data_IF_349559070186
#
_entry.id   IF_349559070186
#
_cell.length_a   1.000
_cell.length_b   1.000
_cell.length_c   1.000
_cell.angle_alpha   90.00
_cell.angle_beta   90.00
_cell.angle_gamma   90.00
#
_symmetry.space_group_name_H-M   'P 1'
#
loop_
_entity.id
_entity.type
_entity.pdbx_description
1 polymer ?
#
# COMPACT_ATOMS: atom_id res chain seq x y z
N UNK A 1 3.46 1.05 24.80
CA UNK A 1 3.21 2.27 24.20
C UNK A 1 1.93 2.96 23.32
N UNK A 2 0.98 2.62 23.71
CA UNK A 2 -0.46 3.45 22.58
C UNK A 2 -0.23 4.69 22.73
N UNK A 3 0.32 5.30 21.42
CA UNK A 3 0.27 6.48 21.79
C UNK A 3 -0.81 7.31 20.28
N UNK A 4 -1.38 8.71 20.46
CA UNK A 4 -2.56 8.82 19.65
C UNK A 4 -1.81 10.04 18.60
N UNK A 5 -1.84 10.05 17.05
CA UNK A 5 -0.87 10.97 16.89
C UNK A 5 -2.43 12.50 16.66
N UNK A 6 -1.51 13.36 16.24
CA UNK A 6 -2.49 14.90 15.71
C UNK A 6 -3.52 14.41 14.99
N UNK A 7 -3.64 13.79 14.27
CA UNK A 7 -4.76 13.29 13.19
C UNK A 7 -5.97 12.42 13.63
N UNK A 8 -5.58 11.77 15.08
CA UNK A 8 -6.67 11.29 16.13
C UNK A 8 -5.98 9.17 15.60
N UNK A 9 -5.50 9.47 14.59
CA UNK A 9 -4.78 7.83 14.50
C UNK A 9 -3.74 7.13 15.85
N UNK A 10 -3.98 5.84 15.48
CA UNK A 10 -3.21 5.02 16.57
C UNK A 10 -2.15 4.17 16.66
N UNK A 11 -0.73 4.50 16.82
CA UNK A 11 0.19 3.64 17.12
C UNK A 11 0.93 3.53 18.16
N UNK A 12 1.34 1.69 18.09
CA UNK A 12 2.00 1.46 18.72
C UNK A 12 3.46 1.07 19.01
N UNK A 13 4.34 1.85 20.33
CA UNK A 13 5.30 1.94 19.79
C UNK A 13 5.81 1.16 21.39
N UNK A 14 6.96 0.14 21.03
CA UNK A 14 7.69 -0.98 21.91
C UNK A 14 9.10 -0.45 21.56
N UNK A 15 9.66 0.31 21.98
CA UNK A 15 11.54 0.78 22.59
C UNK A 15 11.78 0.19 23.04
N UNK A 16 12.90 -0.74 22.55
CA UNK A 16 14.03 -1.74 23.09
C UNK A 16 15.01 -1.57 22.35
N UNK A 17 16.08 -1.51 23.10
CA UNK A 17 17.50 -1.94 22.77
C UNK A 17 17.82 -3.27 21.76
N UNK A 18 17.55 -3.24 20.56
CA UNK A 18 18.05 -4.27 19.91
C UNK A 18 19.51 -4.30 18.83
N UNK A 19 20.21 -5.45 18.81
CA UNK A 19 21.36 -5.76 18.12
C UNK A 19 21.45 -4.77 16.97
N UNK A 20 22.10 -4.43 16.50
CA UNK A 20 22.79 -3.62 15.25
C UNK A 20 21.66 -1.96 15.27
N UNK A 21 20.80 -2.13 16.53
CA UNK A 21 19.99 -0.83 16.64
C UNK A 21 18.88 -0.31 15.62
N UNK A 22 18.33 -2.29 15.19
CA UNK A 22 17.49 -2.45 14.19
C UNK A 22 16.06 -2.02 14.65
N UNK A 23 15.08 -1.15 13.42
CA UNK A 23 14.14 -0.58 14.20
C UNK A 23 12.57 -2.00 12.69
N UNK A 24 12.10 -1.70 13.31
CA UNK A 24 10.91 -2.34 12.31
C UNK A 24 9.87 -1.89 12.37
N UNK A 25 9.21 -1.18 11.25
CA UNK A 25 7.66 -0.72 11.62
C UNK A 25 6.47 -0.97 10.31
N UNK A 26 5.26 -1.29 11.00
CA UNK A 26 4.19 -1.65 10.03
C UNK A 26 3.04 -0.52 10.24
N UNK A 27 2.89 0.04 8.86
CA UNK A 27 2.02 1.25 9.15
C UNK A 27 0.76 0.64 8.03
N UNK A 28 -0.34 0.75 8.14
CA UNK A 28 -1.44 0.53 7.62
C UNK A 28 -2.87 1.89 7.42
N UNK A 29 -3.35 2.15 6.11
CA UNK A 29 -4.00 2.81 5.72
C UNK A 29 -5.52 2.09 5.17
N UNK A 30 -6.39 2.21 5.73
CA UNK A 30 -7.65 1.68 5.54
C UNK A 30 -8.05 2.95 4.40
N UNK A 31 -9.00 2.16 3.15
CA UNK A 31 -9.54 3.27 2.51
C UNK A 31 -10.78 3.13 2.18
N UNK A 32 -11.68 4.44 1.97
CA UNK A 32 -12.95 4.07 1.52
C UNK A 32 -13.93 3.46 2.63
N UNK A 33 -15.25 3.13 1.97
CA UNK A 33 -15.80 1.59 2.60
C UNK A 33 -16.65 0.76 1.76
N UNK A 34 -16.97 -0.06 2.19
CA UNK A 34 -17.95 -1.30 1.43
C UNK A 34 -19.30 -0.21 0.23
N UNK A 35 -18.89 0.68 0.36
CA UNK A 35 -20.43 1.29 -0.08
C UNK A 35 -19.62 1.57 -1.76
N UNK A 36 -18.69 2.41 -1.44
CA UNK A 36 -18.24 3.52 -2.14
C UNK A 36 -17.23 2.70 -3.14
N UNK A 37 -16.43 1.90 -2.67
CA UNK A 37 -15.33 0.62 -3.27
C UNK A 37 -16.39 -0.61 -4.47
N UNK A 38 -17.61 -0.20 -4.05
CA UNK A 38 -18.60 -0.97 -5.57
C UNK A 38 -17.73 -0.86 -6.55
N UNK A 39 -17.43 -2.25 -7.26
CA UNK A 39 -16.71 -2.05 -8.38
C UNK A 39 -15.38 -1.29 -8.68
N UNK A 40 -14.99 -1.58 -7.52
CA UNK A 40 -13.37 -0.53 -7.93
C UNK A 40 -12.32 -1.33 -7.25
N UNK A 41 -12.52 -2.84 -7.06
CA UNK A 41 -11.66 -3.69 -6.52
C UNK A 41 -10.22 -3.69 -7.64
N UNK A 42 -10.30 -3.75 -8.84
CA UNK A 42 -9.28 -3.96 -9.55
C UNK A 42 -8.89 -2.59 -9.68
N UNK A 43 -9.15 -1.62 -9.98
CA UNK A 43 -8.72 -0.22 -10.02
C UNK A 43 -7.84 -0.17 -8.91
N UNK A 44 -8.71 -0.08 -7.42
CA UNK A 44 -8.14 0.13 -6.32
C UNK A 44 -6.58 -0.67 -6.51
N UNK A 45 -6.69 -1.84 -6.22
CA UNK A 45 -5.57 -2.53 -6.30
C UNK A 45 -4.41 -2.31 -7.03
N UNK A 46 -4.54 -2.02 -8.58
CA UNK A 46 -3.50 -1.43 -9.16
C UNK A 46 -3.35 0.17 -8.87
N UNK A 47 -4.30 0.82 -8.57
CA UNK A 47 -3.62 2.30 -8.17
C UNK A 47 -3.16 1.99 -6.65
N UNK A 48 -3.35 1.24 -5.73
CA UNK A 48 -1.78 1.23 -4.64
C UNK A 48 -1.04 0.48 -4.69
N UNK A 49 -0.76 -0.62 -5.66
CA UNK A 49 0.41 -1.17 -6.09
C UNK A 49 1.31 -0.14 -6.53
N UNK A 50 0.85 0.84 -8.06
CA UNK A 50 1.55 1.95 -8.43
C UNK A 50 2.04 3.05 -7.65
N UNK A 51 1.61 3.27 -6.21
CA UNK A 51 2.35 3.77 -5.92
C UNK A 51 3.69 3.83 -5.29
N UNK A 52 4.53 2.30 -5.34
CA UNK A 52 5.79 2.17 -4.80
C UNK A 52 6.39 1.97 -6.02
N UNK A 53 5.69 2.26 -7.45
CA UNK A 53 6.42 2.23 -8.92
C UNK A 53 6.83 3.61 -9.26
N UNK A 54 6.87 5.10 -8.45
CA UNK A 54 7.44 6.44 -8.90
C UNK A 54 6.77 6.91 -8.19
N UNK A 55 7.43 8.15 -8.00
CA UNK A 55 6.84 9.29 -7.34
C UNK A 55 7.48 10.43 -8.44
N UNK A 56 6.92 11.90 -7.86
CA UNK A 56 7.42 13.25 -8.19
C UNK A 56 9.24 13.12 -8.30
N UNK A 57 9.48 12.66 -7.39
CA UNK A 57 11.30 13.03 -6.83
C UNK A 57 12.17 11.92 -7.21
N UNK A 58 11.39 10.02 -7.46
CA UNK A 58 12.14 9.65 -7.51
C UNK A 58 11.53 8.33 -8.55
N UNK A 59 11.77 8.18 -9.58
CA UNK A 59 11.47 6.46 -10.23
C UNK A 59 11.47 5.64 -9.56
N UNK A 60 11.31 4.40 -9.99
CA UNK A 60 11.08 3.14 -9.42
C UNK A 60 12.16 2.25 -8.89
N UNK A 61 13.69 2.89 -9.81
CA UNK A 61 14.82 2.76 -9.61
C UNK A 61 15.72 3.30 -8.35
N UNK A 62 15.48 4.54 -8.86
CA UNK A 62 16.30 5.34 -7.89
C UNK A 62 15.49 5.48 -6.21
N UNK A 63 14.07 5.09 -6.00
CA UNK A 63 13.65 4.37 -4.55
C UNK A 63 14.16 3.94 -4.43
N UNK A 64 14.66 2.46 -4.63
CA UNK A 64 15.35 1.39 -4.72
C UNK A 64 16.58 1.94 -3.55
N UNK A 65 17.65 2.64 -5.00
CA UNK A 65 18.57 3.04 -4.66
C UNK A 65 18.62 3.64 -3.04
N UNK A 66 17.86 4.61 -3.33
CA UNK A 66 17.33 5.48 -2.13
C UNK A 66 16.80 5.11 -0.14
N UNK A 67 16.59 4.01 -0.71
CA UNK A 67 16.39 2.26 0.47
C UNK A 67 17.90 1.86 0.77
N UNK A 68 18.36 1.33 -0.30
CA UNK A 68 19.17 0.79 -0.45
C UNK A 68 20.66 1.59 0.15
N UNK A 69 20.80 2.66 0.02
CA UNK A 69 22.09 4.16 0.68
C UNK A 69 21.00 4.33 1.95
N UNK A 70 19.66 4.26 2.40
CA UNK A 70 19.08 4.22 3.58
C UNK A 70 19.34 2.98 4.58
N UNK A 71 19.95 1.70 4.17
CA UNK A 71 20.09 0.60 4.85
C UNK A 71 18.46 0.20 5.34
N UNK A 72 17.50 0.47 4.32
CA UNK A 72 16.45 0.51 4.51
C UNK A 72 15.55 -0.93 3.77
N UNK A 73 14.91 -2.27 4.19
CA UNK A 73 13.94 -2.92 3.33
C UNK A 73 12.69 -2.42 3.28
N UNK A 74 12.31 -1.73 2.36
CA UNK A 74 10.53 -0.89 2.62
C UNK A 74 9.74 -1.55 1.61
N UNK A 75 8.51 -1.91 2.19
CA UNK A 75 7.29 -2.55 1.25
C UNK A 75 6.48 -1.47 1.12
N UNK A 76 5.60 -1.68 0.12
CA UNK A 76 4.74 -0.48 0.17
C UNK A 76 4.05 -1.14 -0.91
N UNK A 77 2.48 -1.43 -0.56
CA UNK A 77 1.60 -1.91 -1.20
C UNK A 77 0.27 -2.23 -0.86
N UNK A 78 -1.09 -2.71 -1.51
CA UNK A 78 -2.28 -2.96 -0.79
C UNK A 78 -3.02 -3.02 -1.86
N UNK A 79 -4.14 -3.07 -1.55
CA UNK A 79 -5.48 -3.50 -2.92
C UNK A 79 -6.60 -2.12 -2.54
N UNK A 80 -7.67 -2.51 -2.81
CA UNK A 80 -9.00 -1.77 -2.95
C UNK A 80 -9.23 -1.54 -1.75
N UNK A 81 -9.00 -1.91 -0.57
CA UNK A 81 -9.40 -1.25 0.75
C UNK A 81 -8.44 -1.30 1.65
N UNK A 82 -6.93 -0.85 1.28
CA UNK A 82 -6.16 -0.26 1.95
C UNK A 82 -4.82 -0.66 1.38
N UNK A 83 -3.34 0.56 2.01
CA UNK A 83 -2.14 -0.30 1.94
C UNK A 83 -1.45 -0.30 3.14
N UNK A 84 -0.60 -0.96 2.72
CA UNK A 84 0.26 -1.53 4.05
C UNK A 84 1.53 -1.17 3.63
N UNK A 85 2.53 -0.16 4.92
CA UNK A 85 3.42 -0.22 4.75
C UNK A 85 4.50 -1.00 5.58
N UNK A 86 5.56 -1.73 5.26
CA UNK A 86 6.60 -2.34 6.18
C UNK A 86 8.01 -1.88 6.03
N UNK A 87 8.50 -1.85 6.84
CA UNK A 87 9.84 -1.04 6.62
C UNK A 87 11.08 -1.76 7.83
N UNK A 88 12.18 -2.37 7.83
CA UNK A 88 13.10 -2.64 8.76
C UNK A 88 14.74 -1.95 7.95
N UNK A 89 14.56 -1.10 9.19
CA UNK A 89 16.05 -0.46 9.15
C UNK A 89 16.90 0.36 10.21
N UNK A 90 17.49 0.89 10.61
CA UNK A 90 18.29 1.21 11.55
C UNK A 90 18.22 2.68 12.24
N UNK A 91 18.18 2.82 13.59
CA UNK A 91 17.90 3.65 14.47
C UNK A 91 17.95 5.13 13.47
N UNK A 92 19.55 5.23 13.10
CA UNK A 92 20.14 6.29 12.63
C UNK A 92 19.61 6.62 11.11
N UNK A 93 18.69 5.75 10.75
CA UNK A 93 18.14 6.13 9.36
C UNK A 93 16.50 5.87 9.40
N UNK A 94 15.65 5.77 10.37
CA UNK A 94 14.52 5.65 10.26
C UNK A 94 13.67 6.79 9.73
N UNK A 95 14.43 8.02 10.38
CA UNK A 95 13.56 9.38 10.10
C UNK A 95 13.37 9.70 8.89
N UNK A 96 14.51 9.47 8.30
CA UNK A 96 14.80 10.05 6.75
C UNK A 96 14.27 8.63 5.78
N UNK A 97 14.02 7.48 6.41
CA UNK A 97 13.04 6.23 5.82
C UNK A 97 11.80 6.94 5.77
N UNK A 98 10.74 7.30 6.73
CA UNK A 98 10.17 7.91 7.02
C UNK A 98 9.76 9.34 6.23
N UNK A 99 10.29 10.25 6.29
CA UNK A 99 10.54 10.78 5.03
C UNK A 99 10.50 11.16 3.21
N UNK A 100 11.19 9.85 3.18
CA UNK A 100 11.13 9.07 1.77
C UNK A 100 9.15 8.35 1.77
N UNK A 101 8.93 7.34 2.10
CA UNK A 101 7.98 7.01 2.44
C UNK A 101 6.52 8.01 2.52
N UNK A 102 6.71 8.80 3.28
CA UNK A 102 5.59 10.31 3.22
C UNK A 102 5.73 10.72 2.12
N UNK A 103 7.09 10.85 1.09
CA UNK A 103 6.73 11.73 -0.32
C UNK A 103 6.43 10.77 -1.12
N UNK A 104 6.38 9.60 -1.06
CA UNK A 104 6.37 8.23 -2.31
C UNK A 104 4.54 8.31 -2.15
N UNK A 105 4.20 8.40 -0.79
CA UNK A 105 2.54 7.99 0.06
C UNK A 105 1.73 9.21 -0.98
N UNK A 106 2.61 10.29 -1.14
CA UNK A 106 1.54 11.52 -1.42
C UNK A 106 1.52 12.17 -2.47
N UNK A 107 2.85 11.74 -3.41
CA UNK A 107 3.24 12.01 -4.33
C UNK A 107 3.20 11.27 -5.51
N UNK A 108 2.68 9.92 -5.48
CA UNK A 108 2.63 9.16 -6.89
C UNK A 108 2.42 9.91 -8.20
N UNK A 109 3.21 9.60 -8.98
CA UNK A 109 2.79 9.92 -10.31
C UNK A 109 2.25 8.95 -11.36
N UNK A 110 1.92 7.83 -11.04
CA UNK A 110 1.09 6.91 -11.61
C UNK A 110 1.74 7.33 -13.46
N UNK A 111 2.86 6.53 -13.71
CA UNK A 111 3.55 6.81 -14.74
C UNK A 111 2.74 5.81 -15.82
N UNK A 112 2.30 5.74 -16.86
CA UNK A 112 1.62 5.19 -18.23
C UNK A 112 2.39 3.60 -18.38
N UNK A 113 3.99 4.02 -18.83
CA UNK A 113 5.04 2.61 -18.90
C UNK A 113 4.59 1.87 -17.60
N UNK A 114 4.85 2.56 -16.83
CA UNK A 114 5.08 1.75 -15.03
C UNK A 114 3.35 1.19 -15.07
N UNK A 115 2.52 1.49 -15.28
CA UNK A 115 0.77 0.98 -15.10
C UNK A 115 0.83 -0.48 -16.17
N UNK A 116 1.67 -0.32 -17.96
CA UNK A 116 1.43 -1.30 -18.80
C UNK A 116 2.47 -2.62 -18.47
N UNK A 117 3.85 -2.49 -17.57
CA UNK A 117 4.52 -3.11 -17.00
C UNK A 117 3.42 -3.93 -15.90
N UNK A 118 3.07 -3.33 -15.18
CA UNK A 118 2.28 -3.93 -14.01
C UNK A 118 1.15 -5.03 -14.12
N UNK A 119 0.81 -4.10 -15.69
CA UNK A 119 -0.74 -4.91 -16.25
C UNK A 119 -0.26 -6.20 -16.91
N UNK A 120 1.34 -5.95 -17.85
CA UNK A 120 1.97 -7.38 -18.32
C UNK A 120 1.98 -8.36 -17.13
N UNK A 121 2.84 -8.10 -15.90
CA UNK A 121 3.19 -8.86 -14.98
C UNK A 121 2.05 -9.58 -14.18
N UNK A 122 0.83 -8.87 -13.96
CA UNK A 122 -0.53 -9.53 -13.07
C UNK A 122 -0.58 -10.05 -14.16
N UNK A 123 -1.21 -10.25 -15.49
CA UNK A 123 -1.33 -10.99 -16.56
C UNK A 123 -0.76 -12.27 -16.62
N UNK A 124 -0.10 -12.02 -17.31
CA UNK A 124 1.00 -13.15 -16.75
C UNK A 124 1.25 -14.29 -15.84
N UNK A 125 0.94 -13.53 -14.56
CA UNK A 125 0.83 -14.32 -13.47
C UNK A 125 -0.10 -15.07 -13.49
N UNK A 126 -1.09 -14.00 -13.32
CA UNK A 126 -3.00 -14.70 -13.99
C UNK A 126 -2.84 -15.92 -14.61
N UNK A 127 -2.07 -16.07 -15.96
CA UNK A 127 -2.59 -16.74 -16.90
C UNK A 127 -1.71 -18.11 -16.30
N UNK A 128 -0.64 -18.39 -15.75
CA UNK A 128 0.58 -19.20 -15.27
C UNK A 128 -0.94 -19.75 -14.02
N UNK A 129 -1.60 -19.26 -13.25
CA UNK A 129 -2.41 -19.45 -12.45
C UNK A 129 -3.50 -19.76 -12.98
N UNK A 130 -3.70 -19.90 -14.19
CA UNK A 130 -4.68 -20.54 -15.34
C UNK A 130 -4.17 -22.46 -15.25
N UNK A 131 -2.98 -21.76 -15.62
CA UNK A 131 -2.31 -23.37 -15.94
C UNK A 131 -2.71 -24.41 -14.91
N UNK A 132 -2.61 -24.13 -13.71
CA UNK A 132 -2.30 -24.67 -11.97
C UNK A 132 -3.62 -25.21 -11.83
N UNK A 133 -3.85 -26.90 -11.98
CA UNK A 133 -5.37 -27.17 -12.15
C UNK A 133 -5.62 -26.99 -9.91
N UNK A 134 -4.65 -26.98 -9.24
CA UNK A 134 -4.70 -26.56 -7.88
C UNK A 134 -5.30 -25.19 -7.26
N UNK A 135 -4.76 -24.36 -8.16
CA UNK A 135 -4.95 -23.10 -7.87
C UNK A 135 -6.71 -22.84 -8.48
N UNK A 136 -6.98 -23.56 -9.37
CA UNK A 136 -8.12 -23.10 -9.95
C UNK A 136 -9.01 -23.59 -9.35
N UNK A 137 -8.83 -25.11 -8.68
CA UNK A 137 -9.93 -25.49 -7.40
C UNK A 137 -10.11 -24.77 -6.46
N UNK A 138 -8.60 -24.37 -6.04
CA UNK A 138 -8.85 -23.63 -5.01
C UNK A 138 -9.44 -22.24 -4.94
N UNK A 139 -9.20 -21.45 -6.00
CA UNK A 139 -9.83 -20.32 -6.75
C UNK A 139 -11.55 -20.53 -6.75
N UNK A 140 -12.07 -21.91 -7.36
CA UNK A 140 -13.37 -21.73 -7.64
C UNK A 140 -14.20 -22.21 -6.53
N UNK A 141 -13.43 -23.07 -5.28
CA UNK A 141 -13.52 -23.03 -3.33
C UNK A 141 -13.89 -22.06 -3.03
N UNK A 142 -12.74 -21.26 -3.10
CA UNK A 142 -12.79 -19.78 -2.53
C UNK A 142 -14.20 -18.81 -3.02
N UNK A 143 -14.33 -18.45 -4.43
CA UNK A 143 -15.65 -18.56 -5.06
C UNK A 143 -17.14 -19.07 -4.82
N UNK A 144 -16.55 -20.28 -4.68
CA UNK A 144 -17.94 -20.53 -3.57
C UNK A 144 -18.84 -20.16 -2.42
N UNK A 145 -17.59 -20.06 -1.63
CA UNK A 145 -17.72 -19.68 -0.31
C UNK A 145 -17.72 -18.68 -0.11
N UNK A 146 -17.72 -17.50 -0.74
CA UNK A 146 -17.67 -16.21 -0.72
C UNK A 146 -18.92 -15.67 -0.75
N UNK A 147 -19.19 -14.99 0.78
CA UNK A 147 -20.82 -14.50 0.78
C UNK A 147 -20.91 -13.21 0.15
N UNK A 148 -19.67 -12.46 -0.50
CA UNK A 148 -20.00 -11.43 -0.96
C UNK A 148 -20.50 -11.04 -2.52
N UNK A 149 -21.57 -10.50 -3.09
CA UNK A 149 -21.94 -10.25 -4.12
C UNK A 149 -21.24 -9.33 -5.24
N UNK A 150 -21.36 -9.41 -6.43
CA UNK A 150 -20.63 -9.47 -7.56
C UNK A 150 -20.27 -7.64 -7.29
N UNK A 151 -19.38 -7.07 -7.53
CA UNK A 151 -18.59 -5.73 -7.09
C UNK A 151 -18.50 -5.71 -5.89
N UNK A 152 -18.37 -5.80 -5.22
CA UNK A 152 -18.24 -6.22 -3.32
C UNK A 152 -16.96 -6.08 -3.43
N UNK A 153 -16.20 -5.13 -2.63
CA UNK A 153 -14.67 -4.97 -2.61
C UNK A 153 -14.10 -6.35 -2.68
N UNK A 154 -14.66 -7.14 -1.68
CA UNK A 154 -14.21 -8.33 -1.03
C UNK A 154 -14.98 -9.35 -2.32
N UNK A 155 -15.55 -9.59 -2.76
CA UNK A 155 -16.27 -10.21 -3.95
C UNK A 155 -14.85 -10.79 -3.95
N UNK A 156 -15.33 -12.47 -4.46
CA UNK A 156 -14.80 -13.31 -5.39
C UNK A 156 -14.84 -13.50 -6.91
N UNK A 157 -13.43 -13.11 -8.42
CA UNK A 157 -13.99 -13.11 -9.62
C UNK A 157 -13.55 -13.97 -10.31
N UNK A 158 -13.77 -14.43 -11.41
CA UNK A 158 -12.95 -15.33 -12.35
C UNK A 158 -11.87 -14.62 -12.85
N UNK A 159 -10.41 -15.29 -13.21
CA UNK A 159 -9.18 -15.41 -13.43
C UNK A 159 -9.54 -14.44 -14.95
N UNK A 160 -10.42 -14.55 -15.90
CA UNK A 160 -10.75 -13.88 -17.16
C UNK A 160 -11.32 -12.68 -16.78
N UNK A 161 -12.17 -12.73 -15.77
CA UNK A 161 -12.72 -11.53 -15.70
C UNK A 161 -11.72 -10.18 -14.70
N UNK A 162 -11.01 -10.71 -14.30
CA UNK A 162 -10.06 -10.19 -13.56
C UNK A 162 -8.78 -9.76 -15.15
N UNK A 163 -8.48 -10.22 -15.57
CA UNK A 163 -7.69 -10.05 -16.49
C UNK A 163 -8.34 -9.00 -17.69
N UNK A 164 -9.36 -9.09 -17.95
CA UNK A 164 -10.06 -7.79 -18.91
C UNK A 164 -10.28 -6.56 -18.38
N UNK A 165 -10.51 -6.43 -16.37
CA UNK A 165 -10.39 -5.56 -16.00
C UNK A 165 -9.26 -4.97 -15.52
N UNK A 166 -8.03 -5.83 -15.60
CA UNK A 166 -6.78 -4.95 -15.68
C UNK A 166 -6.54 -4.52 -17.06
N UNK A 167 -6.88 -4.65 -17.83
CA UNK A 167 -6.57 -4.44 -19.59
C UNK A 167 -7.81 -3.06 -19.42
N UNK A 168 -8.62 -3.05 -19.58
CA UNK A 168 -9.62 -2.04 -19.30
C UNK A 168 -8.92 -0.70 -18.35
N UNK A 169 -8.43 -0.76 -17.52
CA UNK A 169 -8.37 0.37 -16.42
C UNK A 169 -7.01 0.87 -16.88
N UNK A 170 -7.29 2.20 -16.67
CA UNK A 170 -6.42 3.16 -17.20
C UNK A 170 -5.84 4.04 -16.37
N UNK A 171 -4.80 5.50 -16.31
CA UNK A 171 -4.12 5.84 -15.43
C UNK A 171 -4.99 7.06 -14.87
N UNK A 172 -6.26 7.27 -15.84
CA UNK A 172 -6.69 8.24 -15.51
C UNK A 172 -7.82 7.59 -14.01
N UNK A 173 -8.26 6.78 -14.01
CA UNK A 173 -8.88 5.89 -13.20
C UNK A 173 -7.90 5.52 -11.62
N UNK A 174 -6.81 5.25 -12.08
CA UNK A 174 -6.02 4.91 -10.87
C UNK A 174 -5.50 6.48 -10.09
N UNK A 175 -5.72 7.84 -10.62
CA UNK A 175 -5.65 9.06 -10.25
C UNK A 175 -7.01 9.02 -9.47
N UNK A 176 -8.13 9.56 -10.34
CA UNK A 176 -9.25 9.10 -9.84
C UNK A 176 -9.43 8.82 -8.68
N UNK A 177 -9.37 7.32 -8.23
CA UNK A 177 -9.13 6.48 -7.26
C UNK A 177 -8.75 6.71 -6.14
N UNK A 178 -7.19 7.09 -6.74
CA UNK A 178 -6.21 7.71 -5.32
C UNK A 178 -6.85 8.59 -4.48
N UNK A 179 -7.24 9.58 -5.64
CA UNK A 179 -7.39 11.16 -4.97
C UNK A 179 -8.55 11.39 -4.58
N UNK A 180 -9.56 10.45 -4.48
CA UNK A 180 -10.84 10.32 -3.92
C UNK A 180 -10.62 9.34 -2.87
N UNK A 181 -9.90 8.54 -2.78
CA UNK A 181 -10.24 7.47 -1.33
C UNK A 181 -8.66 7.45 -0.47
N UNK A 182 -8.12 8.34 -0.97
CA UNK A 182 -6.59 7.96 -0.18
C UNK A 182 -6.83 9.06 1.11
N UNK A 183 -6.70 8.86 1.78
CA UNK A 183 -6.48 9.54 3.55
C UNK A 183 -6.01 9.01 4.37
N UNK A 184 -5.40 9.71 6.06
CA UNK A 184 -4.89 9.26 6.79
C UNK A 184 -5.93 8.87 7.96
N UNK A 185 -7.41 9.03 7.98
CA UNK A 185 -8.36 9.16 8.87
C UNK A 185 -8.27 7.68 9.27
N UNK A 186 -8.09 6.38 9.30
CA UNK A 186 -8.14 5.07 9.52
C UNK A 186 -6.87 4.27 9.15
N UNK A 187 -5.56 5.48 9.71
CA UNK A 187 -4.31 4.92 9.84
C UNK A 187 -3.96 3.90 11.46
N UNK A 188 -3.17 3.18 11.17
CA UNK A 188 -2.82 2.57 12.14
C UNK A 188 -1.20 1.55 11.81
N UNK A 189 -0.19 1.38 13.19
CA UNK A 189 0.67 0.65 12.98
C UNK A 189 1.28 0.82 14.17
N UNK A 190 2.21 0.09 14.17
CA UNK A 190 3.36 -0.35 15.27
C UNK A 190 4.97 -0.35 14.82
N UNK A 191 6.04 0.54 15.53
CA UNK A 191 7.51 0.61 15.71
C UNK A 191 7.67 -0.32 17.00
N UNK A 192 8.75 -0.85 16.33
CA UNK A 192 9.36 -2.15 17.07
C UNK A 192 10.92 -1.59 17.30
N UNK A 193 11.57 -1.75 17.94
CA UNK A 193 13.07 -2.03 18.34
C UNK A 193 13.83 -0.92 18.96
N UNK A 194 14.77 -0.20 18.59
CA UNK A 194 15.65 1.11 19.14
C UNK A 194 15.66 2.58 18.28
N UNK A 195 14.65 3.17 19.08
CA UNK A 195 14.22 4.58 18.04
C UNK A 195 14.10 5.55 19.40
N UNK A 196 13.91 6.63 18.89
CA UNK A 196 13.86 8.19 19.25
C UNK A 196 11.81 8.50 19.40
N UNK A 197 11.03 8.42 20.63
CA UNK A 197 9.62 8.13 20.14
C UNK A 197 9.21 9.40 19.82
N UNK A 198 10.24 10.23 20.53
CA UNK A 198 9.48 12.12 20.18
C UNK A 198 9.91 12.47 18.57
N UNK A 199 10.92 11.83 18.14
CA UNK A 199 11.67 12.02 16.76
C UNK A 199 10.48 11.66 15.65
N UNK A 200 10.25 9.91 15.96
CA UNK A 200 9.23 9.00 14.87
C UNK A 200 7.59 9.83 15.24
N UNK A 201 7.20 10.24 16.39
CA UNK A 201 6.13 10.65 16.45
C UNK A 201 5.77 12.03 15.19
N UNK A 202 6.83 12.54 15.53
CA UNK A 202 6.84 14.09 14.46
C UNK A 202 7.15 13.58 13.20
N UNK A 203 7.86 12.64 12.78
CA UNK A 203 7.63 12.49 11.51
C UNK A 203 6.61 11.19 10.98
N UNK A 204 5.71 10.46 12.03
CA UNK A 204 4.25 9.93 12.14
C UNK A 204 3.00 11.48 11.60
N UNK A 205 3.47 12.39 12.88
CA UNK A 205 2.49 13.33 12.36
C UNK A 205 2.28 14.13 11.20
N UNK A 206 3.50 14.11 10.58
CA UNK A 206 3.75 14.71 9.30
C UNK A 206 3.07 13.85 8.48
N UNK A 207 3.80 12.51 8.39
CA UNK A 207 3.13 11.32 7.31
C UNK A 207 1.22 11.32 7.44
N UNK A 208 0.90 11.30 8.75
CA UNK A 208 -0.70 11.23 8.67
C UNK A 208 -1.60 12.63 8.93
N UNK A 209 -0.30 13.62 8.51
CA UNK A 209 -1.35 15.68 8.10
C UNK A 209 -1.39 15.63 7.20
N UNK A 210 -1.78 16.73 6.73
CA UNK A 210 -2.57 16.80 5.59
C UNK A 210 -3.49 16.60 4.89
N UNK A 211 -4.39 15.73 4.81
CA UNK A 211 -4.99 14.88 4.26
C UNK A 211 -6.18 14.54 4.78
N UNK A 212 -6.98 15.39 3.70
CA UNK A 212 -8.61 15.42 4.15
C UNK A 212 -9.18 14.61 3.06
N UNK A 213 -10.31 13.81 4.32
CA UNK A 213 -10.90 13.49 3.85
C UNK A 213 -12.24 13.80 2.72
N UNK A 214 -12.66 12.94 1.44
CA UNK A 214 -13.37 13.49 0.27
C UNK A 214 -14.49 12.80 0.41
N UNK A 215 -14.31 11.64 1.22
CA UNK A 215 -15.62 10.41 1.50
C UNK A 215 -15.69 10.04 1.95
#
# INVERSE_FOLDING_TARGET
VLAKLESGALINFLNKKTRGKSVVATMNFDIGNESALQNKSVVGSLAMSMISRGSKNYSREELQEEFDRLEASVSIGGGATGIGVSLNTTRENLADVLDVIDHVIKNPTFDSSELDMLKDELIVSLEQEKQQPTSVIFKELRSHLNPYSKGHPYASMTIDEEIELIRQTNVSELREFYYTFMHSNSFNGAVVGDFDEQIIETKLNKLTGGWETKV
#
